data_IF_726096350531
#
_entry.id   IF_726096350531
#
_cell.length_a   1.000
_cell.length_b   1.000
_cell.length_c   1.000
_cell.angle_alpha   90.00
_cell.angle_beta   90.00
_cell.angle_gamma   90.00
#
_symmetry.space_group_name_H-M   'P 1'
#
loop_
_entity.id
_entity.type
_entity.pdbx_description
1 polymer ?
#
# COMPACT_ATOMS: atom_id res chain seq x y z
N UNK A 1 -2.87 28.97 -0.28
CA UNK A 1 -1.92 29.40 1.06
C UNK A 1 -1.00 28.55 1.02
N UNK A 2 0.54 28.52 1.68
CA UNK A 2 1.52 27.81 2.02
C UNK A 2 1.13 26.66 3.17
N UNK A 3 1.43 25.51 3.09
CA UNK A 3 0.99 24.39 3.79
C UNK A 3 1.40 25.45 5.48
N UNK A 4 0.32 24.84 6.17
CA UNK A 4 0.73 26.07 7.56
C UNK A 4 0.92 24.14 8.37
N UNK A 5 2.35 24.37 9.37
CA UNK A 5 3.18 22.96 9.42
C UNK A 5 2.03 22.75 10.74
N UNK A 6 1.80 23.65 11.91
CA UNK A 6 1.67 23.14 13.27
C UNK A 6 -0.49 22.78 13.29
N UNK A 7 -1.13 23.71 11.83
CA UNK A 7 -1.92 22.77 11.59
C UNK A 7 -2.10 21.54 11.40
N UNK A 8 -1.38 21.48 10.30
CA UNK A 8 -1.49 20.10 9.23
C UNK A 8 -0.75 18.72 10.81
N UNK A 9 0.31 19.52 11.31
CA UNK A 9 0.35 18.55 12.29
C UNK A 9 -0.56 18.14 13.42
N UNK A 10 -1.24 18.77 13.56
CA UNK A 10 -2.58 18.63 14.43
C UNK A 10 -3.88 18.51 13.68
N UNK A 11 -3.86 17.72 12.81
CA UNK A 11 -4.78 17.49 12.11
C UNK A 11 -6.09 16.92 12.41
N UNK A 12 -7.07 17.33 13.07
CA UNK A 12 -8.36 16.19 13.62
C UNK A 12 -8.86 15.40 13.07
N UNK A 13 -7.72 13.77 12.98
CA UNK A 13 -8.55 12.98 12.73
C UNK A 13 -9.56 12.11 13.55
N UNK A 14 -10.84 12.10 13.04
CA UNK A 14 -11.68 11.37 13.72
C UNK A 14 -11.46 9.89 13.42
N UNK A 15 -11.40 9.07 14.80
CA UNK A 15 -11.41 7.66 14.62
C UNK A 15 -12.19 7.04 13.61
N UNK A 16 -12.25 6.07 12.63
CA UNK A 16 -13.07 5.67 11.52
C UNK A 16 -12.79 4.34 12.00
N UNK A 17 -14.15 3.92 12.62
CA UNK A 17 -14.91 2.57 12.92
C UNK A 17 -15.32 1.56 11.64
N UNK A 18 -15.22 0.37 11.27
CA UNK A 18 -15.11 -0.31 9.46
C UNK A 18 -15.50 -1.53 10.30
N UNK A 19 -16.53 -2.35 9.67
CA UNK A 19 -16.98 -3.24 9.51
C UNK A 19 -16.57 -3.81 8.06
N UNK A 20 -15.86 -5.39 8.35
CA UNK A 20 -15.89 -5.79 7.02
C UNK A 20 -15.94 -7.35 7.49
N UNK A 21 -16.86 -7.95 6.58
CA UNK A 21 -16.50 -9.21 5.98
C UNK A 21 -16.09 -10.62 5.43
N UNK A 22 -16.34 -11.32 5.62
CA UNK A 22 -15.13 -12.39 4.91
C UNK A 22 -15.43 -12.40 3.37
N UNK A 23 -16.59 -11.85 3.15
CA UNK A 23 -16.89 -11.53 1.30
C UNK A 23 -15.61 -10.38 1.21
N UNK A 24 -15.42 -9.38 1.81
CA UNK A 24 -14.29 -8.17 1.98
C UNK A 24 -13.10 -8.86 1.50
N UNK A 25 -12.84 -9.70 2.73
CA UNK A 25 -11.30 -10.64 2.68
C UNK A 25 -11.26 -10.95 0.99
N UNK A 26 -11.89 -12.24 0.80
CA UNK A 26 -12.34 -12.48 -0.56
C UNK A 26 -12.04 -11.46 -1.50
N UNK A 27 -12.41 -10.45 -1.83
CA UNK A 27 -13.08 -9.77 -2.58
C UNK A 27 -11.28 -9.17 -2.94
N UNK A 28 -10.25 -8.53 -1.55
CA UNK A 28 -8.92 -8.17 -1.24
C UNK A 28 -8.47 -9.27 -2.01
N UNK A 29 -8.30 -10.45 -1.64
CA UNK A 29 -7.28 -11.11 -2.31
C UNK A 29 -7.35 -11.63 -3.43
N UNK A 30 -9.08 -11.51 -4.00
CA UNK A 30 -8.46 -11.73 -5.69
C UNK A 30 -8.38 -10.46 -6.13
N UNK A 31 -8.48 -9.28 -5.66
CA UNK A 31 -7.81 -8.05 -5.81
C UNK A 31 -6.59 -8.24 -6.40
N UNK A 32 -6.02 -8.66 -5.16
CA UNK A 32 -3.96 -9.08 -5.27
C UNK A 32 -3.74 -10.00 -5.63
N UNK A 33 -4.49 -10.84 -6.80
CA UNK A 33 -4.37 -11.89 -8.15
C UNK A 33 -4.15 -13.37 -6.89
N UNK A 34 -4.62 -13.58 -5.70
CA UNK A 34 -5.27 -14.76 -5.15
C UNK A 34 -6.27 -15.40 -5.83
N UNK A 35 -5.87 -16.86 -6.33
CA UNK A 35 -6.85 -17.88 -7.03
C UNK A 35 -6.49 -17.94 -8.44
N UNK A 36 -5.62 -17.32 -9.47
CA UNK A 36 -5.34 -16.88 -10.82
C UNK A 36 -5.34 -18.72 -10.74
N UNK A 37 -4.17 -19.37 -10.17
CA UNK A 37 -4.55 -20.89 -10.73
C UNK A 37 -5.47 -21.33 -9.47
N UNK A 38 -6.26 -22.34 -10.56
CA UNK A 38 -7.81 -22.83 -9.51
C UNK A 38 -7.01 -24.48 -8.86
N UNK A 39 -6.21 -24.05 -9.43
CA UNK A 39 -4.91 -25.76 -8.57
C UNK A 39 -4.44 -25.52 -7.55
N UNK A 40 -4.31 -24.49 -7.53
CA UNK A 40 -2.99 -24.16 -6.14
C UNK A 40 -4.11 -24.32 -4.85
N UNK A 41 -3.98 -25.43 -4.53
CA UNK A 41 -4.83 -25.46 -2.99
C UNK A 41 -4.15 -24.26 -1.85
N UNK A 42 -2.65 -23.96 -1.88
CA UNK A 42 -2.64 -23.05 -0.82
C UNK A 42 -3.06 -21.41 -0.66
N UNK A 43 -3.53 -21.56 -1.46
CA UNK A 43 -4.38 -20.05 -1.90
C UNK A 43 -5.63 -20.00 -1.69
N UNK A 44 -6.59 -21.79 -1.74
CA UNK A 44 -7.97 -21.69 -1.33
C UNK A 44 -8.38 -20.83 0.23
N UNK A 45 -7.18 -21.07 1.01
CA UNK A 45 -7.39 -20.28 2.43
C UNK A 45 -7.57 -18.82 2.47
N UNK A 46 -7.51 -17.99 1.12
CA UNK A 46 -7.70 -16.65 0.91
C UNK A 46 -8.32 -16.16 0.38
N UNK A 47 -9.48 -17.47 -0.63
CA UNK A 47 -10.41 -17.20 -1.66
C UNK A 47 -12.01 -17.72 -1.50
N UNK A 48 -11.34 -19.00 -0.17
CA UNK A 48 -12.70 -19.69 0.03
C UNK A 48 -13.45 -19.70 1.51
N UNK A 49 -14.81 -20.09 1.86
CA UNK A 49 -14.81 -19.42 2.96
C UNK A 49 -14.20 -20.69 3.74
N UNK A 50 -13.97 -22.02 3.69
CA UNK A 50 -13.50 -23.15 4.72
C UNK A 50 -12.32 -22.53 5.17
N UNK A 51 -12.01 -22.44 6.52
CA UNK A 51 -10.78 -22.08 7.02
C UNK A 51 -10.12 -20.60 6.39
N UNK A 52 -11.51 -19.49 6.14
CA UNK A 52 -10.74 -18.43 5.36
C UNK A 52 -9.40 -17.46 6.36
N UNK A 53 -8.54 -17.01 5.94
CA UNK A 53 -7.55 -16.19 6.52
C UNK A 53 -7.78 -14.89 5.51
N UNK A 54 -7.71 -13.70 6.25
CA UNK A 54 -7.29 -12.66 5.57
C UNK A 54 -5.86 -12.23 4.89
N UNK A 55 -5.49 -11.77 3.73
CA UNK A 55 -4.41 -11.64 3.36
C UNK A 55 -3.58 -10.14 4.29
N UNK A 56 -2.56 -10.32 4.83
CA UNK A 56 -1.87 -9.16 5.83
C UNK A 56 -1.80 -8.32 5.67
N UNK A 57 -1.81 -7.61 3.85
CA UNK A 57 -1.90 -6.64 3.42
C UNK A 57 -3.48 -6.14 3.01
N UNK A 58 -4.14 -6.72 3.51
CA UNK A 58 -5.31 -6.53 3.58
C UNK A 58 -5.62 -5.27 4.60
N UNK A 59 -5.18 -4.92 5.44
CA UNK A 59 -5.00 -3.84 6.40
C UNK A 59 -4.86 -2.61 5.75
N UNK A 60 -3.99 -2.57 4.61
CA UNK A 60 -4.14 -0.74 4.16
C UNK A 60 -5.22 -0.43 3.57
N UNK A 61 -6.43 -1.51 3.45
CA UNK A 61 -7.53 -0.45 3.02
C UNK A 61 -8.56 -0.56 4.10
N UNK A 62 -8.11 -1.00 5.31
CA UNK A 62 -9.05 -0.66 6.67
C UNK A 62 -8.72 -0.11 7.56
N UNK A 63 -9.79 0.74 8.33
CA UNK A 63 -9.96 2.18 8.95
C UNK A 63 -9.59 3.22 8.23
N UNK A 64 -9.67 3.95 6.86
CA UNK A 64 -9.13 4.80 6.17
C UNK A 64 -10.03 6.10 6.44
N UNK A 65 -8.98 7.02 7.28
CA UNK A 65 -9.77 8.28 7.44
C UNK A 65 -10.56 8.99 5.79
N UNK A 66 -10.52 8.82 4.38
CA UNK A 66 -10.82 9.19 3.70
C UNK A 66 -9.55 9.81 3.02
N UNK A 67 -10.22 10.99 1.97
CA UNK A 67 -8.90 11.66 0.74
C UNK A 67 -9.09 13.19 1.84
N UNK A 68 -8.45 13.17 2.98
CA UNK A 68 -9.17 14.73 4.13
C UNK A 68 -7.98 15.58 3.14
N UNK A 69 -6.93 15.40 2.32
CA UNK A 69 -5.92 16.90 1.68
C UNK A 69 -6.94 17.21 0.72
N UNK A 70 -7.91 17.06 0.00
CA UNK A 70 -8.70 17.87 -0.44
C UNK A 70 -9.18 18.82 0.73
N UNK A 71 -9.50 19.02 1.98
CA UNK A 71 -10.24 20.06 2.53
C UNK A 71 -9.15 21.09 2.14
N UNK A 72 -10.04 22.43 2.22
CA UNK A 72 -8.91 23.58 1.31
C UNK A 72 -8.59 23.78 2.76
N UNK A 73 -8.87 23.91 4.16
CA UNK A 73 -8.21 23.79 5.65
C UNK A 73 -6.73 23.38 5.29
N UNK A 74 -6.54 22.15 4.56
CA UNK A 74 -5.26 21.50 4.54
C UNK A 74 -4.09 22.59 4.35
N UNK A 75 -4.96 23.78 3.24
CA UNK A 75 -3.86 24.21 2.40
C UNK A 75 -2.70 23.18 1.13
N UNK A 76 -3.27 22.04 0.77
CA UNK A 76 -2.30 20.90 0.28
C UNK A 76 -2.93 21.19 -1.04
N UNK A 77 -1.77 21.42 -2.27
CA UNK A 77 -2.13 21.12 -3.38
C UNK A 77 -2.23 19.70 -3.72
N UNK A 78 -3.28 18.97 -3.70
CA UNK A 78 -3.86 18.10 -3.57
C UNK A 78 -3.73 17.14 -4.91
N UNK A 79 -3.79 18.36 -6.19
CA UNK A 79 -3.74 17.81 -7.57
C UNK A 79 -2.34 17.58 -7.83
N UNK A 80 -1.08 17.87 -7.20
CA UNK A 80 0.20 17.43 -7.77
C UNK A 80 0.80 16.71 -6.70
N UNK A 81 0.04 15.57 -5.50
CA UNK A 81 0.71 15.31 -4.99
C UNK A 81 0.45 13.35 -5.02
N UNK A 82 1.27 12.52 -4.71
CA UNK A 82 1.40 11.35 -5.34
C UNK A 82 1.96 10.18 -4.29
N UNK A 83 1.53 9.52 -4.00
CA UNK A 83 1.41 8.08 -2.95
C UNK A 83 3.04 7.63 -2.99
N UNK A 84 4.12 7.95 -2.23
CA UNK A 84 5.27 7.82 -2.78
C UNK A 84 5.85 6.68 -1.89
N UNK A 85 5.50 6.31 -1.02
CA UNK A 85 5.42 5.20 0.12
C UNK A 85 4.76 4.17 0.63
N UNK A 86 4.73 3.23 1.21
CA UNK A 86 3.56 2.30 2.33
C UNK A 86 4.52 1.48 3.03
N UNK A 87 4.30 1.84 4.34
CA UNK A 87 5.00 0.63 4.96
C UNK A 87 3.27 0.07 5.77
N UNK A 88 4.11 -1.54 6.19
CA UNK A 88 2.91 -2.03 7.45
C UNK A 88 3.81 -2.91 7.95
N UNK A 89 3.65 -2.74 9.30
CA UNK A 89 3.62 -3.39 10.72
C UNK A 89 2.66 -4.63 10.91
N UNK A 90 2.69 -5.79 10.84
CA UNK A 90 1.64 -6.44 11.75
C UNK A 90 2.14 -7.21 12.95
N UNK A 91 1.00 -6.93 13.83
CA UNK A 91 1.30 -6.72 15.69
C UNK A 91 0.50 -8.02 16.13
N UNK A 92 -0.78 -8.79 15.20
CA UNK A 92 -1.67 -9.70 14.90
C UNK A 92 -2.28 -10.10 13.75
N UNK A 93 -2.38 -11.63 13.49
CA UNK A 93 -3.30 -11.54 12.44
C UNK A 93 -4.64 -10.85 12.06
N UNK A 94 -4.90 -10.36 10.91
CA UNK A 94 -6.15 -9.87 10.36
C UNK A 94 -6.94 -10.65 10.27
N UNK A 95 -7.79 -10.54 10.91
CA UNK A 95 -9.34 -11.86 11.24
C UNK A 95 -9.71 -11.43 9.81
N UNK A 96 -10.52 -12.84 9.27
CA UNK A 96 -10.82 -12.91 8.03
C UNK A 96 -12.55 -11.75 8.02
N UNK A 97 -13.20 -11.50 8.91
CA UNK A 97 -14.16 -10.43 9.43
C UNK A 97 -14.16 -9.48 10.29
N UNK A 98 -14.92 -8.84 10.50
CA UNK A 98 -14.72 -8.22 12.45
C UNK A 98 -15.05 -6.53 12.39
N UNK A 99 -14.66 -5.92 13.04
CA UNK A 99 -15.07 -4.71 13.04
C UNK A 99 -13.67 -3.77 13.71
N UNK A 100 -12.92 -2.83 13.11
CA UNK A 100 -11.95 -2.41 13.10
C UNK A 100 -11.78 -0.72 13.53
N UNK A 101 -10.98 -0.36 14.32
CA UNK A 101 -10.89 1.39 14.66
C UNK A 101 -9.58 1.45 13.99
N UNK A 102 -9.80 2.68 12.82
CA UNK A 102 -8.29 3.02 12.08
C UNK A 102 -8.74 4.86 12.65
N UNK A 103 -7.22 4.65 13.31
CA UNK A 103 -6.59 6.01 14.65
C UNK A 103 -5.60 6.82 13.58
N UNK A 104 -5.64 8.00 12.82
CA UNK A 104 -4.65 8.23 11.67
C UNK A 104 -4.04 9.41 12.61
N UNK A 105 -2.72 9.70 12.19
CA UNK A 105 -1.86 10.93 13.06
C UNK A 105 -1.12 11.26 11.68
N UNK A 106 -0.68 12.34 11.75
CA UNK A 106 0.62 13.18 10.80
C UNK A 106 2.06 12.99 12.18
N UNK A 107 2.38 11.64 11.73
CA UNK A 107 3.78 11.62 12.28
C UNK A 107 4.72 12.52 11.72
N UNK A 108 5.20 12.24 10.96
CA UNK A 108 5.79 13.80 10.30
C UNK A 108 5.49 14.87 9.20
N UNK A 109 5.72 15.82 9.09
CA UNK A 109 5.82 16.87 8.01
C UNK A 109 7.13 17.27 7.14
N UNK A 110 7.68 16.79 6.60
CA UNK A 110 8.95 17.47 6.04
C UNK A 110 9.01 18.09 4.78
N UNK A 111 9.81 19.53 5.20
CA UNK A 111 9.42 20.56 4.31
C UNK A 111 11.05 20.60 3.66
N UNK A 112 11.13 20.21 2.16
CA UNK A 112 12.15 19.75 1.20
C UNK A 112 12.85 21.30 0.71
N UNK A 113 12.04 22.29 0.46
CA UNK A 113 12.06 23.68 0.64
C UNK A 113 11.67 24.17 -0.67
N UNK A 114 11.61 25.18 -1.17
CA UNK A 114 10.77 25.77 -2.44
C UNK A 114 11.47 25.16 -3.26
N UNK A 115 10.28 24.78 -4.75
CA UNK A 115 10.28 24.13 -5.59
C UNK A 115 10.95 22.51 -5.45
N UNK A 116 11.02 21.78 -4.41
CA UNK A 116 11.64 20.45 -4.29
C UNK A 116 10.23 19.77 -3.32
N UNK A 117 8.75 20.86 -2.88
CA UNK A 117 7.92 19.89 -2.76
C UNK A 117 8.26 19.25 -0.98
N UNK A 118 7.36 18.86 -0.48
CA UNK A 118 7.14 18.20 1.24
C UNK A 118 6.93 16.96 0.84
N UNK A 119 7.31 15.91 2.07
CA UNK A 119 6.87 15.00 2.38
C UNK A 119 5.99 14.62 3.48
N UNK A 120 4.71 14.33 3.29
CA UNK A 120 3.28 14.23 4.60
C UNK A 120 3.44 12.28 5.17
N UNK A 121 4.03 12.49 6.12
CA UNK A 121 4.00 10.97 6.69
C UNK A 121 2.79 10.78 7.42
N UNK A 122 1.90 9.73 7.10
CA UNK A 122 0.99 9.65 8.10
C UNK A 122 1.32 8.08 8.87
N UNK A 123 0.83 8.19 9.72
CA UNK A 123 0.31 6.78 10.62
C UNK A 123 -0.80 6.56 10.91
N UNK A 124 -1.29 5.63 10.65
CA UNK A 124 -2.57 4.61 10.82
C UNK A 124 -2.31 3.35 11.57
N UNK A 125 -2.86 3.24 12.87
CA UNK A 125 -3.04 2.15 13.62
C UNK A 125 -4.28 1.40 13.06
N UNK A 126 -4.29 0.09 13.40
CA UNK A 126 -5.43 -0.79 13.21
C UNK A 126 -6.03 -1.60 14.35
N UNK A 127 -7.05 -1.14 15.05
CA UNK A 127 -7.58 -1.65 16.52
C UNK A 127 -8.48 -2.50 16.15
N UNK A 128 -8.42 -4.12 16.34
CA UNK A 128 -9.79 -4.70 16.41
C UNK A 128 -10.78 -3.77 17.68
N UNK A 129 -12.18 -3.85 17.11
CA UNK A 129 -12.74 -3.15 18.22
C UNK A 129 -13.02 -3.81 19.12
N UNK A 130 -13.34 -5.19 19.05
CA UNK A 130 -14.14 -6.30 20.04
C UNK A 130 -12.79 -6.18 21.31
N UNK A 131 -11.78 -6.41 21.08
CA UNK A 131 -10.82 -7.28 21.46
C UNK A 131 -9.68 -5.75 22.00
N UNK A 132 -9.59 -4.98 21.55
CA UNK A 132 -8.74 -3.53 21.96
C UNK A 132 -7.51 -3.64 21.29
N UNK A 133 -7.12 -5.33 20.74
CA UNK A 133 -5.81 -4.89 20.56
C UNK A 133 -5.32 -4.44 19.40
N UNK A 134 -4.26 -3.75 19.37
CA UNK A 134 -3.66 -3.60 17.57
C UNK A 134 -3.38 -4.42 17.03
N UNK A 135 -3.77 -4.23 15.67
CA UNK A 135 -3.72 -5.29 14.89
C UNK A 135 -2.57 -5.35 13.37
N UNK A 136 -2.65 -4.08 13.22
CA UNK A 136 -1.62 -3.39 12.44
C UNK A 136 -1.00 -1.76 12.19
N UNK A 137 0.28 -1.52 12.22
CA UNK A 137 0.44 -0.34 12.15
C UNK A 137 1.05 0.16 10.54
N UNK A 138 0.38 1.06 10.14
CA UNK A 138 0.76 1.48 8.65
C UNK A 138 1.07 3.01 8.66
N UNK A 139 2.19 3.12 7.65
CA UNK A 139 2.89 4.17 7.49
C UNK A 139 2.64 4.44 5.65
N UNK A 140 1.95 5.83 5.38
CA UNK A 140 1.64 6.34 4.58
C UNK A 140 2.71 7.53 3.59
N UNK A 141 3.36 7.70 2.84
CA UNK A 141 4.15 9.01 2.85
C UNK A 141 3.73 9.42 1.52
N UNK A 142 2.75 10.46 1.31
CA UNK A 142 2.45 11.24 0.34
C UNK A 142 3.82 12.35 0.21
N UNK A 143 4.28 12.71 -1.12
CA UNK A 143 4.90 13.32 -1.82
C UNK A 143 4.06 14.99 -2.54
N UNK A 144 4.06 15.79 -1.65
CA UNK A 144 3.73 17.00 -1.97
C UNK A 144 4.30 17.73 -2.59
N UNK A 145 4.28 17.70 -4.16
CA UNK A 145 5.14 18.34 -5.18
C UNK A 145 5.16 20.08 -5.21
N UNK A 146 3.96 20.69 -5.09
CA UNK A 146 3.83 21.75 -5.07
C UNK A 146 4.25 23.25 -3.87
N UNK A 147 4.26 21.69 -2.35
CA UNK A 147 4.08 22.57 -1.37
C UNK A 147 5.27 22.26 -0.50
N UNK A 148 6.42 22.95 -0.91
CA UNK A 148 7.46 23.01 -0.34
C UNK A 148 7.88 24.35 -0.02
N UNK A 149 9.35 24.87 1.19
CA UNK A 149 9.39 26.32 1.29
C UNK A 149 8.46 26.76 2.60
N UNK A 150 7.71 25.93 3.22
CA UNK A 150 6.92 26.77 4.66
C UNK A 150 7.92 26.82 5.60
N UNK A 151 9.20 26.68 5.45
CA UNK A 151 9.88 27.31 6.84
C UNK A 151 9.99 26.10 8.12
N UNK A 152 9.24 25.73 8.34
CA UNK A 152 9.39 24.58 9.54
C UNK A 152 9.14 22.86 9.28
N UNK A 153 9.52 22.21 9.29
CA UNK A 153 9.54 21.17 9.46
C UNK A 153 10.33 19.69 9.94
N UNK A 154 9.61 18.51 10.04
CA UNK A 154 10.45 17.58 11.15
C UNK A 154 11.72 17.13 9.94
N UNK A 155 12.52 16.40 10.88
CA UNK A 155 13.67 16.01 10.11
C UNK A 155 13.41 15.01 9.19
N UNK A 156 14.18 14.78 8.31
CA UNK A 156 13.41 13.71 6.92
C UNK A 156 13.64 12.08 7.73
N UNK A 157 12.83 10.90 7.30
CA UNK A 157 13.40 9.96 7.65
C UNK A 157 14.66 9.08 7.29
N UNK A 158 14.94 8.21 7.71
CA UNK A 158 16.63 7.63 7.19
C UNK A 158 15.49 6.58 5.95
N UNK A 159 16.90 7.20 4.72
CA UNK A 159 16.32 6.46 3.07
C UNK A 159 16.17 5.05 3.55
N UNK A 160 15.21 4.55 2.86
CA UNK A 160 15.31 2.94 2.88
C UNK A 160 16.23 2.35 2.17
N UNK A 161 16.92 1.08 2.42
CA UNK A 161 17.88 0.34 2.00
C UNK A 161 17.58 0.51 0.96
N UNK A 162 18.81 0.33 -0.28
CA UNK A 162 19.04 -0.16 -1.60
C UNK A 162 18.57 -1.53 -2.05
N UNK A 163 17.89 -1.78 -3.11
CA UNK A 163 18.15 -3.04 -3.61
C UNK A 163 19.37 -3.38 -4.12
N UNK A 164 19.88 -4.56 -3.73
CA UNK A 164 21.37 -5.13 -4.01
C UNK A 164 21.26 -4.86 -5.78
N UNK A 165 22.33 -4.93 -5.86
CA UNK A 165 22.57 -5.24 -7.56
C UNK A 165 23.01 -6.68 -8.02
N UNK A 166 22.34 -7.38 -8.90
CA UNK A 166 22.83 -8.72 -9.16
C UNK A 166 21.72 -9.39 -9.24
N UNK A 167 21.85 -11.04 -9.32
CA UNK A 167 20.71 -11.59 -8.81
C UNK A 167 20.54 -12.28 -8.19
N UNK A 168 18.64 -11.94 -8.42
CA UNK A 168 17.80 -12.31 -7.12
C UNK A 168 17.97 -13.67 -6.23
N UNK A 169 17.89 -13.62 -5.07
CA UNK A 169 17.89 -15.02 -4.66
C UNK A 169 16.45 -15.66 -4.97
N UNK A 170 15.51 -14.89 -5.41
CA UNK A 170 14.14 -15.36 -6.10
C UNK A 170 13.49 -14.54 -6.57
N UNK A 171 12.31 -15.24 -7.32
CA UNK A 171 11.96 -14.44 -8.25
C UNK A 171 10.42 -15.06 -8.52
N UNK A 172 9.36 -14.30 -8.70
CA UNK A 172 7.83 -14.27 -8.39
C UNK A 172 7.32 -13.63 -9.54
N UNK A 173 6.76 -14.06 -10.59
CA UNK A 173 5.77 -13.42 -11.65
C UNK A 173 4.75 -13.85 -11.13
N UNK A 174 3.51 -12.68 -11.19
CA UNK A 174 2.37 -12.24 -10.47
C UNK A 174 1.30 -11.60 -12.09
N UNK A 175 0.80 -12.35 -13.00
CA UNK A 175 0.22 -11.23 -14.14
C UNK A 175 -0.99 -10.57 -13.00
N UNK A 176 -1.54 -9.43 -13.12
CA UNK A 176 -3.03 -8.72 -13.02
C UNK A 176 -3.71 -8.65 -14.11
N UNK A 177 -4.98 -9.30 -13.80
CA UNK A 177 -5.98 -9.09 -14.64
C UNK A 177 -6.37 -7.55 -15.45
N UNK A 178 -6.86 -7.74 -16.78
CA UNK A 178 -7.05 -6.63 -17.43
C UNK A 178 -8.21 -5.56 -16.80
N UNK A 179 -9.10 -6.15 -16.04
CA UNK A 179 -9.90 -5.33 -14.58
C UNK A 179 -9.66 -5.64 -13.35
N UNK A 180 -8.31 -5.94 -12.90
CA UNK A 180 -7.81 -5.60 -11.70
C UNK A 180 -7.62 -4.48 -10.80
N UNK A 181 -8.03 -3.03 -11.51
CA UNK A 181 -8.27 -2.14 -11.36
C UNK A 181 -9.72 -1.65 -10.83
N UNK A 182 -11.10 -2.29 -11.77
CA UNK A 182 -12.01 -2.55 -11.29
C UNK A 182 -12.67 -3.46 -10.03
N UNK A 183 -11.88 -4.39 -9.94
CA UNK A 183 -11.91 -5.55 -9.24
C UNK A 183 -11.42 -4.97 -8.02
N UNK A 184 -10.14 -3.76 -7.68
CA UNK A 184 -9.53 -3.33 -6.41
C UNK A 184 -10.55 -2.44 -5.82
N UNK A 185 -10.82 -1.72 -6.70
CA UNK A 185 -11.58 -0.08 -6.40
C UNK A 185 -12.91 -0.67 -5.79
N UNK A 186 -13.31 -1.47 -5.36
CA UNK A 186 -14.63 -2.35 -4.57
C UNK A 186 -13.71 -2.44 -2.90
N UNK A 187 -12.57 -2.85 -2.99
CA UNK A 187 -12.17 -2.70 -1.38
C UNK A 187 -12.14 -1.33 -0.72
N UNK A 188 -11.50 -0.51 -1.52
CA UNK A 188 -11.43 1.09 -0.88
C UNK A 188 -11.52 2.34 -1.14
N UNK A 189 -10.94 2.35 -2.68
CA UNK A 189 -10.36 3.69 -3.55
C UNK A 189 -11.23 3.41 -4.61
N UNK A 190 -12.05 4.66 -4.51
CA UNK A 190 -13.00 4.72 -5.75
C UNK A 190 -12.43 5.82 -6.87
N UNK A 191 -10.91 6.06 -6.68
CA UNK A 191 -10.83 7.15 -7.30
C UNK A 191 -10.96 7.22 -8.74
N UNK A 192 -11.32 8.09 -9.91
CA UNK A 192 -11.48 7.91 -11.37
C UNK A 192 -10.36 7.49 -12.35
N UNK A 193 -9.40 7.69 -12.07
CA UNK A 193 -8.20 7.68 -12.53
C UNK A 193 -7.79 6.47 -12.70
N UNK A 194 -8.49 5.33 -11.84
CA UNK A 194 -8.11 3.84 -12.07
C UNK A 194 -9.05 3.05 -12.63
N UNK A 195 -10.22 4.33 -12.87
CA UNK A 195 -11.41 3.72 -14.11
C UNK A 195 -11.70 4.24 -15.22
N UNK A 196 -11.79 5.76 -15.06
CA UNK A 196 -12.25 5.94 -16.66
C UNK A 196 -11.13 6.75 -16.94
N UNK A 197 -11.43 6.45 -18.54
CA UNK A 197 -10.51 7.20 -19.74
C UNK A 197 -10.19 8.25 -19.87
N UNK A 198 -11.34 8.93 -19.69
CA UNK A 198 -10.92 10.17 -20.03
C UNK A 198 -10.70 10.89 -18.85
N UNK A 199 -10.88 10.79 -17.69
CA UNK A 199 -9.62 11.40 -16.29
C UNK A 199 -8.47 10.43 -16.12
N UNK A 200 -8.06 9.53 -16.57
CA UNK A 200 -5.99 9.06 -17.11
C UNK A 200 -6.03 9.62 -18.15
N UNK A 201 -6.41 9.86 -18.79
CA UNK A 201 -5.72 10.95 -20.62
C UNK A 201 -5.98 12.24 -20.06
N UNK A 202 -6.46 12.92 -19.14
CA UNK A 202 -6.61 14.17 -18.38
C UNK A 202 -5.25 14.09 -17.65
N UNK A 203 -5.08 12.93 -17.14
CA UNK A 203 -3.56 13.29 -15.97
C UNK A 203 -2.48 12.71 -16.32
N UNK A 204 -2.63 12.40 -18.06
CA UNK A 204 -1.27 12.34 -18.80
C UNK A 204 -0.69 10.38 -18.99
N UNK A 205 -2.05 9.61 -18.90
CA UNK A 205 -1.60 8.33 -19.37
C UNK A 205 -3.03 7.98 -20.13
N UNK A 206 -2.07 7.43 -21.14
CA UNK A 206 -2.79 6.48 -22.11
C UNK A 206 -3.72 5.83 -21.81
N UNK A 207 -4.05 5.49 -20.24
CA UNK A 207 -5.37 3.96 -20.24
C UNK A 207 -5.01 3.92 -18.54
N UNK A 208 -6.20 4.14 -17.54
CA UNK A 208 -6.48 3.84 -16.41
C UNK A 208 -5.31 2.53 -15.65
N UNK A 209 -4.72 3.57 -15.06
CA UNK A 209 -3.80 2.47 -14.22
C UNK A 209 -4.20 1.63 -12.96
N UNK A 210 -3.48 0.99 -12.95
CA UNK A 210 -3.71 -0.02 -11.14
C UNK A 210 -3.26 0.83 -10.31
N UNK A 211 -4.10 1.21 -9.45
CA UNK A 211 -3.66 1.15 -7.85
C UNK A 211 -2.24 0.82 -7.56
N UNK A 212 -1.66 1.59 -6.59
CA UNK A 212 -0.64 1.75 -6.36
C UNK A 212 -0.45 0.55 -5.15
N UNK A 213 -1.77 0.47 -4.57
CA UNK A 213 -1.59 -0.45 -3.07
C UNK A 213 -1.92 -1.56 -3.44
N UNK A 214 -3.13 -1.40 -5.08
CA UNK A 214 -3.15 -3.16 -5.55
C UNK A 214 -1.52 -3.70 -6.01
N UNK A 215 -1.13 -2.87 -6.82
CA UNK A 215 0.42 -3.81 -6.95
C UNK A 215 1.45 -3.97 -5.82
N UNK A 216 1.28 -3.13 -4.82
CA UNK A 216 1.58 -3.36 -3.33
C UNK A 216 1.58 -4.55 -2.61
N UNK A 217 -0.19 -4.98 -2.71
CA UNK A 217 -1.03 -6.22 -2.49
C UNK A 217 0.02 -7.10 -3.27
N UNK A 218 -0.02 -7.37 -4.28
CA UNK A 218 0.20 -8.36 -5.51
C UNK A 218 2.33 -8.54 -5.24
N UNK A 219 2.86 -7.63 -4.60
CA UNK A 219 4.51 -7.94 -4.10
C UNK A 219 4.29 -8.53 -2.68
N UNK A 220 3.27 -8.16 -1.75
CA UNK A 220 2.81 -8.98 -0.57
C UNK A 220 2.47 -10.60 -0.63
N UNK A 221 1.53 -10.88 -2.33
CA UNK A 221 0.94 -11.92 -2.27
C UNK A 221 2.76 -12.88 -2.75
N UNK A 222 3.18 -12.05 -3.93
CA UNK A 222 4.77 -12.80 -4.04
C UNK A 222 5.80 -13.06 -2.76
N UNK A 223 6.09 -12.62 -2.09
CA UNK A 223 6.10 -12.72 -1.11
C UNK A 223 6.24 -13.72 0.08
N UNK A 224 4.75 -13.98 0.45
CA UNK A 224 4.02 -14.77 0.49
C UNK A 224 3.80 -15.89 -0.01
N UNK A 225 4.34 -16.04 -0.77
CA UNK A 225 3.91 -17.25 -1.99
C UNK A 225 5.82 -17.87 -1.83
N UNK A 226 5.99 -16.59 -1.71
CA UNK A 226 7.53 -17.26 -2.40
C UNK A 226 8.61 -17.62 -0.52
N UNK A 227 8.30 -17.30 0.21
CA UNK A 227 9.05 -17.26 1.33
C UNK A 227 8.06 -17.74 2.66
N UNK A 228 7.21 -17.43 2.66
CA UNK A 228 6.10 -17.43 3.97
C UNK A 228 5.41 -19.00 3.61
N UNK A 229 5.40 -19.61 2.38
CA UNK A 229 4.73 -20.87 2.35
C UNK A 229 3.13 -20.37 2.41
N UNK A 230 2.83 -19.48 2.02
CA UNK A 230 0.81 -18.84 2.48
C UNK A 230 0.64 -18.77 3.37
N UNK A 231 1.76 -19.37 4.71
CA UNK A 231 1.55 -18.72 5.86
C UNK A 231 1.12 -16.68 6.06
N UNK A 232 0.27 -16.48 6.43
CA UNK A 232 -0.03 -15.03 6.58
C UNK A 232 0.56 -14.62 7.92
N UNK A 233 0.81 -15.64 9.04
CA UNK A 233 1.29 -15.36 10.55
C UNK A 233 3.03 -15.04 10.44
N UNK A 234 3.61 -15.28 9.46
CA UNK A 234 5.25 -15.22 9.14
C UNK A 234 5.21 -13.84 8.07
N UNK A 235 4.33 -13.15 7.63
CA UNK A 235 4.49 -11.66 7.24
C UNK A 235 4.42 -10.71 8.53
N UNK A 236 5.66 -10.23 8.95
CA UNK A 236 5.41 -9.50 9.91
C UNK A 236 5.45 -7.69 9.75
N UNK A 237 6.10 -7.39 8.50
CA UNK A 237 6.33 -6.49 7.79
C UNK A 237 6.60 -6.10 6.34
N UNK A 238 6.04 -4.81 5.78
CA UNK A 238 6.15 -5.06 3.95
C UNK A 238 6.48 -3.24 4.04
N UNK A 239 7.10 -2.95 3.41
CA UNK A 239 7.51 -1.58 2.88
C UNK A 239 8.16 -1.36 1.71
N UNK A 240 7.90 -0.40 1.04
CA UNK A 240 8.27 -0.17 -0.34
C UNK A 240 7.81 1.24 -0.90
N UNK A 241 8.86 1.77 -2.15
CA UNK A 241 8.15 2.53 -2.38
C UNK A 241 7.90 2.75 -3.82
N UNK A 242 6.93 3.83 -4.05
CA UNK A 242 6.35 3.51 -5.96
C UNK A 242 7.08 4.38 -6.61
N UNK A 243 7.09 4.20 -7.75
CA UNK A 243 8.01 4.57 -8.83
C UNK A 243 7.81 4.45 -10.14
N UNK A 244 6.96 3.96 -10.79
CA UNK A 244 6.32 3.73 -11.94
C UNK A 244 4.92 3.45 -11.72
N UNK A 245 3.52 3.52 -12.45
CA UNK A 245 2.67 3.22 -12.52
C UNK A 245 2.67 2.12 -12.95
N UNK A 246 1.55 0.95 -13.07
CA UNK A 246 1.43 0.02 -13.71
C UNK A 246 0.10 -0.24 -14.17
N UNK A 247 -0.01 -1.02 -15.31
CA UNK A 247 -1.42 -0.87 -16.36
C UNK A 247 -2.16 -2.25 -15.67
N UNK A 248 -3.95 -2.32 -15.42
CA UNK A 248 -3.92 -3.26 -15.63
C UNK A 248 -3.95 -4.63 -16.99
N UNK A 249 -3.71 -6.02 -16.38
CA UNK A 249 -3.30 -7.19 -17.40
C UNK A 249 -1.96 -7.01 -17.86
N UNK A 250 -0.72 -5.79 -17.26
CA UNK A 250 0.56 -6.29 -16.94
C UNK A 250 0.88 -6.89 -15.85
N UNK A 251 2.28 -8.05 -16.23
CA UNK A 251 2.48 -9.17 -14.92
C UNK A 251 3.82 -8.27 -14.40
N UNK A 252 3.56 -8.49 -13.00
CA UNK A 252 4.48 -7.98 -11.80
C UNK A 252 5.56 -9.04 -11.72
N UNK A 253 6.84 -8.69 -12.02
CA UNK A 253 8.02 -9.48 -11.55
C UNK A 253 8.38 -9.20 -10.26
N UNK A 254 8.44 -10.15 -9.13
CA UNK A 254 9.45 -9.71 -7.94
C UNK A 254 10.44 -10.00 -7.51
N UNK A 255 11.25 -9.51 -7.74
CA UNK A 255 12.99 -9.94 -7.43
C UNK A 255 13.06 -9.27 -6.23
N UNK A 256 13.99 -11.06 -5.37
CA UNK A 256 13.77 -11.07 -4.07
C UNK A 256 15.59 -11.16 -3.54
N UNK A 257 15.75 -10.49 -2.69
CA UNK A 257 16.92 -11.01 -1.62
C UNK A 257 16.88 -11.07 -0.30
N UNK A 258 17.39 -12.12 0.23
CA UNK A 258 17.32 -12.81 1.60
C UNK A 258 19.03 -11.76 2.38
N UNK A 259 18.84 -10.51 2.93
CA UNK A 259 19.54 -10.10 3.97
C UNK A 259 19.30 -9.92 5.39
N UNK A 260 19.79 -10.08 6.31
CA UNK A 260 20.20 -10.02 8.19
C UNK A 260 18.69 -10.01 8.18
N UNK A 261 17.89 -11.46 7.88
CA UNK A 261 16.55 -11.89 8.33
C UNK A 261 15.55 -11.37 7.72
N UNK A 262 15.65 -10.63 6.67
CA UNK A 262 14.31 -9.37 6.08
C UNK A 262 14.73 -10.09 4.44
N UNK A 263 13.85 -9.69 3.92
CA UNK A 263 14.04 -9.75 2.22
C UNK A 263 13.70 -8.82 1.78
N UNK A 264 14.82 -8.18 0.85
CA UNK A 264 14.87 -6.96 0.03
C UNK A 264 14.50 -7.41 -1.02
N UNK A 265 13.45 -6.44 -1.71
CA UNK A 265 12.95 -6.33 -2.87
C UNK A 265 12.54 -5.46 -3.81
N UNK A 266 12.72 -5.68 -5.36
CA UNK A 266 11.81 -4.58 -5.95
C UNK A 266 10.78 -5.44 -6.82
N UNK A 267 10.03 -4.78 -7.92
CA UNK A 267 8.91 -5.27 -8.51
C UNK A 267 9.23 -4.45 -10.00
N UNK A 268 9.59 -5.26 -11.08
CA UNK A 268 8.77 -4.29 -12.75
C UNK A 268 7.89 -5.26 -13.23
N UNK A 269 7.25 -4.54 -13.81
CA UNK A 269 6.89 -5.24 -15.10
C UNK A 269 7.54 -5.92 -16.60
N UNK A 270 7.14 -6.78 -16.76
CA UNK A 270 7.93 -7.57 -17.74
C UNK A 270 7.57 -6.74 -18.88
N UNK A 271 6.65 -6.90 -19.55
CA UNK A 271 5.62 -5.99 -20.64
C UNK A 271 6.95 -4.41 -21.24
N UNK A 272 7.01 -3.65 -20.27
CA UNK A 272 7.99 -2.58 -20.47
C UNK A 272 9.09 -2.90 -19.94
N UNK A 273 9.46 -3.63 -19.09
CA UNK A 273 10.88 -3.71 -18.48
C UNK A 273 10.93 -2.24 -17.46
N UNK A 274 9.69 -2.20 -16.85
CA UNK A 274 10.05 -1.32 -15.88
C UNK A 274 10.10 -1.18 -14.61
N UNK A 275 10.88 -0.80 -13.34
CA UNK A 275 10.47 -0.69 -12.09
C UNK A 275 8.98 0.05 -11.60
N UNK A 276 8.97 -0.88 -10.74
CA UNK A 276 7.12 -0.28 -10.59
C UNK A 276 7.14 0.42 -8.69
N UNK A 277 7.98 -0.90 -8.34
CA UNK A 277 8.22 -0.94 -6.63
C UNK A 277 9.77 -0.80 -6.20
N UNK A 278 9.95 -0.33 -5.85
CA UNK A 278 11.54 0.02 -5.50
C UNK A 278 11.74 -0.34 -3.59
N UNK A 279 13.28 -0.23 -3.05
CA UNK A 279 13.34 -0.13 -1.99
C UNK A 279 12.69 -0.83 -1.10
N UNK A 280 11.94 -1.96 -1.63
CA UNK A 280 10.92 -2.72 -0.77
C UNK A 280 11.92 -3.73 0.46
N UNK A 281 11.04 -4.00 1.17
CA UNK A 281 11.50 -4.58 2.93
C UNK A 281 10.71 -5.46 2.88
N UNK A 282 10.60 -6.63 3.57
CA UNK A 282 9.55 -7.87 4.71
C UNK A 282 10.33 -8.09 5.28
N UNK A 283 9.43 -8.22 6.30
CA UNK A 283 10.38 -8.85 7.76
C UNK A 283 9.86 -9.73 7.63
N UNK A 284 10.14 -11.35 8.15
CA UNK A 284 9.65 -12.05 7.78
C UNK A 284 9.77 -12.68 9.46
N UNK A 285 8.45 -13.38 10.10
CA UNK A 285 8.52 -13.67 11.32
C UNK A 285 8.98 -15.76 11.54
N UNK A 286 10.02 -15.95 12.49
CA UNK A 286 10.14 -17.17 12.37
C UNK A 286 9.02 -18.48 12.77
#
# INVERSE_FOLDING_TARGET
MPIDYDKIKNWPFPDVEQSYSEKDSILYALGVGYGHDPMDEAQLRFVYEKNLQAVPTMAVVLGYPGFWVKDPASGIDWVKIVHGEQALRIHRPIPASGTVIGRTRIKALVDKGKDKGALLIQERSIVDKKSGALLATLEHTTFCRGDGGFGKGDPAPPSPPAVPDGTPDATCDLPTLPQAALIYRLCADNNPLHADPAVAKAAGFARPILHGLCSYGVAGHAILKTWCGYDPAKLGGLSLRFSAPVFPGETIRTEMWRRDGNILFRSRVLERNVVVLNNGVATINP
#
